data_IF_482729604173
#
_entry.id   IF_482729604173
#
_cell.length_a   1.000
_cell.length_b   1.000
_cell.length_c   1.000
_cell.angle_alpha   90.00
_cell.angle_beta   90.00
_cell.angle_gamma   90.00
#
_symmetry.space_group_name_H-M   'P 1'
#
loop_
_entity.id
_entity.type
_entity.pdbx_description
1 polymer ?
#
# COMPACT_ATOMS: atom_id res chain seq x y z
N UNK A 1 -7.00 11.98 -25.09
CA UNK A 1 -7.33 11.71 -24.38
C UNK A 1 -6.43 11.80 -23.20
N UNK A 2 -6.31 12.90 -22.24
CA UNK A 2 -5.14 12.64 -21.09
C UNK A 2 -5.82 12.21 -19.42
N UNK A 3 -5.90 11.00 -19.07
CA UNK A 3 -5.61 10.91 -18.02
C UNK A 3 -5.29 11.70 -16.94
N UNK A 4 -6.18 12.64 -16.51
CA UNK A 4 -5.77 13.22 -15.07
C UNK A 4 -5.34 12.87 -14.11
N UNK A 5 -3.99 12.20 -13.74
CA UNK A 5 -4.19 11.34 -12.04
C UNK A 5 -3.91 12.89 -11.45
N UNK A 6 -5.14 13.14 -10.50
CA UNK A 6 -4.89 13.79 -9.30
C UNK A 6 -4.20 13.29 -8.37
N UNK A 7 -2.95 13.48 -7.99
CA UNK A 7 -2.63 13.27 -6.65
C UNK A 7 -2.76 13.85 -5.40
N UNK A 8 -3.54 13.16 -4.45
CA UNK A 8 -3.98 13.97 -3.64
C UNK A 8 -2.72 14.52 -2.63
N UNK A 9 -2.22 15.56 -2.09
CA UNK A 9 -1.86 16.17 -1.36
C UNK A 9 -2.35 15.56 0.01
N UNK A 10 -1.45 14.46 0.96
CA UNK A 10 -2.09 14.75 2.33
C UNK A 10 -0.80 14.71 3.15
N UNK A 11 -0.36 15.78 3.84
CA UNK A 11 0.35 15.90 4.12
C UNK A 11 0.39 15.39 5.99
N UNK A 12 -0.05 14.16 5.70
CA UNK A 12 0.34 13.37 7.11
C UNK A 12 1.92 12.53 7.15
N UNK A 13 2.56 13.62 7.29
CA UNK A 13 4.31 12.87 7.51
C UNK A 13 4.32 11.37 8.64
N UNK A 14 3.77 10.84 8.03
CA UNK A 14 3.58 9.21 9.06
C UNK A 14 5.26 8.78 8.54
N UNK A 15 6.49 8.98 9.39
CA UNK A 15 7.65 8.83 9.39
C UNK A 15 8.27 7.01 8.09
N UNK A 16 7.33 6.57 7.36
CA UNK A 16 6.86 5.21 6.84
C UNK A 16 6.81 5.57 5.41
N UNK A 17 8.21 5.62 4.57
CA UNK A 17 8.40 5.59 3.17
C UNK A 17 7.45 4.40 2.57
N UNK A 18 7.52 3.27 3.13
CA UNK A 18 6.18 2.36 3.05
C UNK A 18 5.38 2.31 3.04
N UNK A 19 4.47 3.09 3.44
CA UNK A 19 2.80 3.41 3.77
C UNK A 19 2.40 4.22 2.17
N UNK A 20 3.26 5.16 1.76
CA UNK A 20 3.14 5.97 0.95
C UNK A 20 3.49 5.09 -0.44
N UNK A 21 4.02 3.95 -0.17
CA UNK A 21 5.07 3.08 -1.33
C UNK A 21 3.63 2.20 -1.88
N UNK A 22 2.99 1.39 -0.76
CA UNK A 22 1.71 0.37 -0.52
C UNK A 22 0.87 1.08 -1.16
N UNK A 23 0.98 2.57 -0.78
CA UNK A 23 -0.92 3.00 -1.37
C UNK A 23 -0.90 3.56 -2.78
N UNK A 24 0.69 3.78 -3.28
CA UNK A 24 0.91 4.18 -4.86
C UNK A 24 0.96 2.78 -5.55
N UNK A 25 1.27 1.86 -4.87
CA UNK A 25 1.57 0.40 -5.92
C UNK A 25 0.12 -0.12 -5.92
N UNK A 26 -0.73 0.17 -4.56
CA UNK A 26 -2.57 -0.66 -4.83
C UNK A 26 -3.14 0.60 -5.89
N UNK A 27 -2.51 1.79 -5.93
CA UNK A 27 -3.42 2.89 -7.14
C UNK A 27 -2.95 2.43 -8.54
N UNK A 28 -1.67 2.03 -8.48
CA UNK A 28 -1.27 2.01 -10.08
C UNK A 28 -1.52 0.42 -10.33
N UNK A 29 -1.95 -0.63 -9.21
CA UNK A 29 -2.23 -1.78 -9.87
C UNK A 29 -4.01 -1.96 -10.35
N UNK A 30 -4.40 -0.39 -9.84
CA UNK A 30 -6.13 -0.63 -9.55
C UNK A 30 -6.91 -1.26 -8.84
N UNK A 31 -6.21 -1.45 -7.40
CA UNK A 31 -6.45 -2.61 -6.62
C UNK A 31 -7.41 -2.00 -5.75
N UNK A 32 -8.48 -2.04 -5.02
CA UNK A 32 -9.31 -1.22 -3.55
C UNK A 32 -8.81 -2.54 -2.68
N UNK A 33 -8.58 -1.27 -1.66
CA UNK A 33 -8.04 -2.12 -0.22
C UNK A 33 -8.36 -3.58 0.37
N UNK A 34 -10.07 -3.48 -0.14
CA UNK A 34 -10.90 -4.75 0.10
C UNK A 34 -10.42 -6.01 -0.92
N UNK A 35 -9.91 -5.56 -2.18
CA UNK A 35 -9.13 -6.82 -3.16
C UNK A 35 -7.83 -7.00 -2.61
N UNK A 36 -6.98 -6.21 -2.51
CA UNK A 36 -5.82 -6.39 -1.63
C UNK A 36 -5.79 -7.03 -0.92
N UNK A 37 -6.41 -6.81 0.13
CA UNK A 37 -6.97 -7.65 1.84
C UNK A 37 -7.19 -9.02 1.15
N UNK A 38 -8.30 -9.01 0.62
CA UNK A 38 -8.74 -10.84 -0.01
C UNK A 38 -7.13 -11.59 -0.94
N UNK A 39 -6.26 -10.88 -1.52
CA UNK A 39 -5.31 -11.11 -2.20
C UNK A 39 -4.20 -12.21 -1.57
N UNK A 40 -4.00 -10.49 -0.66
CA UNK A 40 -2.80 -11.24 0.54
C UNK A 40 -3.07 -11.96 1.64
N UNK A 41 -4.60 -12.12 1.58
CA UNK A 41 -5.23 -12.92 3.01
C UNK A 41 -5.17 -11.94 4.35
N UNK A 42 -5.21 -10.66 4.01
CA UNK A 42 -4.68 -9.61 5.65
C UNK A 42 -6.28 -9.09 5.29
N UNK A 43 -6.64 -8.45 6.64
CA UNK A 43 -8.13 -7.66 6.56
C UNK A 43 -7.72 -6.31 6.32
N UNK A 44 -9.10 -5.41 6.11
CA UNK A 44 -8.94 -3.94 5.79
C UNK A 44 -8.15 -2.70 6.50
N UNK A 45 -8.59 -3.25 7.73
CA UNK A 45 -7.87 -2.77 9.26
C UNK A 45 -6.58 -2.83 9.04
N UNK A 46 -5.94 -3.71 8.41
CA UNK A 46 -4.47 -4.20 8.69
C UNK A 46 -3.33 -3.50 7.45
N UNK A 47 -4.78 -3.68 6.15
CA UNK A 47 -4.22 -2.87 4.87
C UNK A 47 -3.80 -0.96 5.28
N UNK A 48 -5.24 -1.05 5.95
CA UNK A 48 -5.01 0.36 6.31
C UNK A 48 -4.04 1.00 7.47
N UNK A 49 -3.95 0.05 8.33
CA UNK A 49 -2.42 0.30 9.40
C UNK A 49 -1.67 0.83 8.67
N UNK A 50 -1.03 -0.26 7.55
CA UNK A 50 -0.03 -0.41 6.72
C UNK A 50 0.31 1.10 6.26
N UNK A 51 -0.84 1.05 5.22
CA UNK A 51 -0.85 2.33 4.52
C UNK A 51 -0.99 4.09 5.44
N UNK A 52 -1.64 3.83 6.72
CA UNK A 52 -1.15 5.00 7.61
C UNK A 52 0.32 4.66 8.49
N UNK A 53 1.24 4.11 8.40
CA UNK A 53 2.66 3.69 8.69
C UNK A 53 2.03 3.43 10.19
N UNK A 54 0.95 3.14 11.55
CA UNK A 54 0.40 2.26 12.36
C UNK A 54 1.24 0.78 12.80
N UNK A 55 1.26 0.47 11.38
CA UNK A 55 1.45 -0.86 11.63
C UNK A 55 2.83 -1.07 10.17
N UNK A 56 4.18 -1.83 10.70
CA UNK A 56 5.27 -1.28 10.17
C UNK A 56 5.75 -3.07 10.12
N UNK A 57 4.92 -4.03 10.45
CA UNK A 57 5.58 -5.46 10.54
C UNK A 57 5.71 -5.94 9.42
N UNK A 58 7.24 -6.04 9.36
CA UNK A 58 7.71 -6.32 7.90
C UNK A 58 7.37 -7.53 7.61
N UNK A 59 6.48 -8.33 7.85
CA UNK A 59 6.01 -9.97 7.47
C UNK A 59 4.75 -9.45 6.43
N UNK A 60 4.02 -8.67 7.71
CA UNK A 60 2.98 -8.08 6.78
C UNK A 60 3.37 -7.06 5.30
N UNK A 61 4.33 -6.23 5.30
CA UNK A 61 4.54 -5.27 4.12
C UNK A 61 5.41 -6.63 3.17
N UNK A 62 5.68 -7.74 3.47
CA UNK A 62 6.00 -8.32 2.60
C UNK A 62 5.20 -9.36 1.56
N UNK A 63 4.18 -9.84 2.79
CA UNK A 63 2.70 -10.19 2.38
C UNK A 63 2.22 -9.27 0.67
N UNK A 64 2.44 -7.72 1.63
CA UNK A 64 1.53 -7.12 0.93
C UNK A 64 2.71 -6.66 -0.58
N UNK A 65 3.69 -6.45 -0.61
CA UNK A 65 4.21 -6.64 -1.47
C UNK A 65 4.18 -7.73 -2.88
N UNK A 66 4.61 -8.85 -1.99
CA UNK A 66 3.92 -10.74 -2.51
C UNK A 66 2.78 -10.80 -3.79
N UNK A 67 1.70 -10.06 -2.47
CA UNK A 67 0.18 -10.03 -3.23
C UNK A 67 0.24 -8.91 -4.48
N UNK A 68 1.29 -7.92 -4.40
CA UNK A 68 1.14 -6.85 -5.23
C UNK A 68 2.10 -6.98 -6.22
N UNK A 69 2.90 -8.17 -6.92
CA UNK A 69 3.69 -8.74 -7.26
C UNK A 69 5.17 -7.79 -7.72
N UNK A 70 4.46 -6.70 -6.50
CA UNK A 70 6.05 -5.45 -6.67
C UNK A 70 7.44 -5.93 -5.68
N UNK A 71 8.78 -5.92 -6.03
CA UNK A 71 9.33 -6.43 -5.19
C UNK A 71 9.78 -5.58 -3.84
N UNK A 72 9.95 -6.94 -2.65
CA UNK A 72 9.96 -6.07 -1.44
C UNK A 72 10.96 -5.18 -1.32
N UNK A 73 11.80 -4.73 -2.08
CA UNK A 73 13.04 -4.11 -1.91
C UNK A 73 12.24 -2.74 -2.65
N UNK A 74 11.55 -2.55 -3.72
CA UNK A 74 10.68 -1.33 -3.72
C UNK A 74 9.62 -0.94 -2.68
N UNK A 75 9.58 -1.43 -2.09
CA UNK A 75 8.77 -1.18 0.00
C UNK A 75 9.37 -0.88 1.12
N UNK A 76 10.38 -1.69 1.43
CA UNK A 76 11.47 -1.12 2.63
C UNK A 76 12.09 -0.59 2.04
#
# INVERSE_FOLDING_TARGET
MTISISQPDSDHETDAPFAKKVLTARNLAGYTVEQLAVTCGLTTSEIRALEDGTDSDPLRIRRVAAALHIPVETVI
#
